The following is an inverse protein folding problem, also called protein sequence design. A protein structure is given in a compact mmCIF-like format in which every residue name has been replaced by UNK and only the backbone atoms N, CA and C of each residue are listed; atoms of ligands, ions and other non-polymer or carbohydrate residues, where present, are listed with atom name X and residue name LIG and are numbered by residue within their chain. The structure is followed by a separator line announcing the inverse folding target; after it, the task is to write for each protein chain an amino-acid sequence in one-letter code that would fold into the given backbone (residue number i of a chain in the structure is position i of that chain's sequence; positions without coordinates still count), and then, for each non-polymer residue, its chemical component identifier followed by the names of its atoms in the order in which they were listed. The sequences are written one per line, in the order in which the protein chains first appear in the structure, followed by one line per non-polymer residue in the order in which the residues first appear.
data_IF_447039873287
#
_entry.id   IF_447039873287
#
_cell.length_a   1.000
_cell.length_b   1.000
_cell.length_c   1.000
_cell.angle_alpha   90.00
_cell.angle_beta   90.00
_cell.angle_gamma   90.00
#
_symmetry.space_group_name_H-M   'P 1'
#
loop_
_entity.id
_entity.type
_entity.pdbx_description
1 polymer ?
#
# COMPACT_ATOMS: atom_id res chain seq x y z
N UNK A 1 -4.32 -18.98 -17.30
CA UNK A 1 -4.52 -19.08 -16.53
C UNK A 1 -5.54 -18.56 -16.10
N UNK A 2 -6.90 -19.38 -15.77
CA UNK A 2 -8.27 -18.68 -15.56
C UNK A 2 -8.35 -18.12 -14.29
N UNK A 3 -8.65 -16.55 -13.96
CA UNK A 3 -9.13 -15.83 -12.53
C UNK A 3 -10.52 -16.87 -12.56
N UNK A 4 -10.85 -18.12 -11.95
CA UNK A 4 -12.21 -18.22 -11.17
C UNK A 4 -12.19 -17.11 -9.92
N UNK A 5 -13.24 -16.38 -10.11
CA UNK A 5 -13.07 -14.78 -8.95
C UNK A 5 -13.94 -15.11 -8.54
N UNK A 6 -14.84 -16.11 -7.76
CA UNK A 6 -16.09 -16.54 -6.60
C UNK A 6 -15.69 -17.14 -5.95
N UNK A 7 -14.83 -18.55 -5.99
CA UNK A 7 -14.90 -19.84 -5.29
C UNK A 7 -13.70 -19.64 -4.58
N UNK A 8 -12.68 -18.82 -4.95
CA UNK A 8 -10.86 -18.59 -4.71
C UNK A 8 -11.26 -18.06 -3.25
N UNK A 9 -12.10 -16.36 -3.57
CA UNK A 9 -12.59 -15.79 -2.82
C UNK A 9 -13.36 -15.91 -1.21
N UNK A 10 -14.32 -16.91 -0.97
CA UNK A 10 -14.65 -17.40 -0.08
C UNK A 10 -14.12 -18.76 0.68
N UNK A 11 -13.57 -19.42 -0.19
CA UNK A 11 -11.94 -20.68 0.66
C UNK A 11 -10.98 -19.72 1.54
N UNK A 12 -10.28 -18.22 0.57
CA UNK A 12 -9.19 -17.88 1.32
C UNK A 12 -9.60 -17.10 2.70
N UNK A 13 -11.31 -16.62 2.51
CA UNK A 13 -11.67 -15.90 3.58
C UNK A 13 -11.85 -16.93 5.34
N UNK A 14 -12.56 -18.65 4.11
CA UNK A 14 -12.23 -19.09 5.32
C UNK A 14 -10.42 -19.67 6.04
N UNK A 15 -10.32 -19.80 5.22
CA UNK A 15 -8.77 -19.72 5.41
C UNK A 15 -7.86 -19.18 6.78
N UNK A 16 -7.66 -17.96 5.45
CA UNK A 16 -7.82 -16.98 6.66
C UNK A 16 -8.42 -15.79 7.17
N UNK A 17 -9.59 -15.89 8.38
CA UNK A 17 -10.60 -15.16 8.55
C UNK A 17 -10.19 -13.79 9.15
N UNK A 18 -8.42 -13.50 9.49
CA UNK A 18 -8.00 -12.28 9.68
C UNK A 18 -7.19 -12.00 8.78
N UNK A 19 -7.17 -10.49 8.25
CA UNK A 19 -5.35 -10.01 7.64
C UNK A 19 -4.20 -10.75 8.44
N UNK A 20 -3.94 -10.56 9.91
CA UNK A 20 -2.84 -10.95 10.55
C UNK A 20 -2.49 -12.55 10.23
N UNK A 21 -3.44 -13.48 9.86
CA UNK A 21 -3.32 -14.59 9.67
C UNK A 21 -2.70 -15.26 8.35
N UNK A 22 -2.39 -14.07 7.90
CA UNK A 22 -1.43 -13.93 6.43
C UNK A 22 0.03 -13.84 6.95
N UNK A 23 0.13 -13.42 7.75
CA UNK A 23 1.68 -13.36 8.48
C UNK A 23 2.60 -14.47 8.57
N UNK A 24 2.03 -15.32 8.64
CA UNK A 24 3.15 -16.97 8.94
C UNK A 24 2.88 -16.91 7.40
N UNK A 25 1.75 -17.21 6.64
CA UNK A 25 2.39 -17.71 4.98
C UNK A 25 2.75 -17.11 4.38
N UNK A 26 3.20 -15.54 4.68
CA UNK A 26 3.96 -14.60 3.84
C UNK A 26 5.30 -15.32 4.42
N UNK A 27 5.66 -14.74 5.61
CA UNK A 27 6.85 -15.23 6.10
C UNK A 27 7.67 -16.56 5.08
N UNK A 28 6.88 -17.56 5.01
CA UNK A 28 7.08 -18.69 4.56
C UNK A 28 7.94 -18.76 2.92
N UNK A 29 7.02 -17.76 2.47
CA UNK A 29 7.59 -17.47 1.11
C UNK A 29 8.11 -16.57 0.57
N UNK A 30 8.18 -15.49 1.29
CA UNK A 30 8.83 -14.36 0.97
C UNK A 30 10.06 -14.53 1.69
N UNK A 31 11.33 -14.39 0.64
CA UNK A 31 12.70 -14.57 1.05
C UNK A 31 13.16 -13.67 2.63
N UNK A 32 13.65 -14.01 3.34
CA UNK A 32 14.30 -13.54 4.78
C UNK A 32 14.29 -12.29 4.78
N UNK A 33 15.03 -11.64 3.75
CA UNK A 33 15.38 -10.36 3.91
C UNK A 33 14.28 -9.71 3.52
N UNK A 34 13.44 -9.37 2.53
CA UNK A 34 12.53 -9.31 2.13
C UNK A 34 11.42 -9.12 2.98
N UNK A 35 11.18 -10.42 3.70
CA UNK A 35 10.16 -10.37 4.63
C UNK A 35 10.38 -9.30 5.78
N UNK A 36 11.87 -9.47 6.42
CA UNK A 36 12.21 -8.12 7.16
C UNK A 36 12.22 -7.01 7.06
N UNK A 37 12.18 -6.47 5.78
CA UNK A 37 11.94 -5.22 5.18
C UNK A 37 10.39 -4.97 4.68
N UNK A 38 9.70 -5.44 5.20
CA UNK A 38 8.21 -5.71 5.28
C UNK A 38 7.65 -5.37 6.25
N UNK A 39 8.53 -6.25 7.32
CA UNK A 39 7.83 -6.53 9.03
C UNK A 39 8.51 -5.27 9.68
N UNK A 40 9.30 -5.05 9.66
CA UNK A 40 10.84 -4.47 10.92
C UNK A 40 10.13 -3.19 10.38
N UNK A 41 10.22 -2.32 11.95
CA UNK A 41 10.34 -0.83 12.33
C UNK A 41 11.85 -1.07 12.61
N UNK A 42 12.40 0.02 13.07
CA UNK A 42 13.38 0.64 13.64
C UNK A 42 13.83 0.30 15.16
N UNK A 43 15.16 -0.18 16.12
CA UNK A 43 15.05 -0.92 16.97
C UNK A 43 14.67 -2.16 17.66
N UNK A 44 13.96 -1.81 18.26
CA UNK A 44 13.17 -2.72 19.02
C UNK A 44 11.81 -2.45 18.62
N UNK A 45 11.25 -2.13 17.55
CA UNK A 45 9.94 -2.04 16.64
C UNK A 45 8.76 -1.53 17.63
N UNK A 46 9.33 -1.06 19.00
CA UNK A 46 8.53 0.10 19.53
C UNK A 46 7.61 0.87 19.10
N UNK A 47 7.75 1.66 17.95
CA UNK A 47 7.07 2.85 17.71
C UNK A 47 5.78 1.79 16.87
N UNK A 48 6.38 1.06 16.25
CA UNK A 48 5.37 0.30 15.42
C UNK A 48 4.51 -0.97 16.14
N UNK A 49 4.83 -1.26 16.94
CA UNK A 49 3.97 -1.49 18.15
C UNK A 49 3.18 -0.53 19.00
N UNK A 50 3.23 0.49 19.21
CA UNK A 50 2.68 1.76 19.72
C UNK A 50 1.91 2.25 18.61
N UNK A 51 1.64 1.83 17.31
CA UNK A 51 0.75 2.75 16.22
C UNK A 51 -0.01 1.45 16.51
N UNK A 52 0.14 0.32 16.34
CA UNK A 52 -1.13 -0.53 16.28
C UNK A 52 -1.34 -0.55 18.05
N UNK A 53 -0.87 -0.66 18.74
CA UNK A 53 -1.75 -0.37 20.18
C UNK A 53 -2.49 0.50 20.73
N UNK A 54 -2.67 1.91 19.35
CA UNK A 54 -3.21 3.40 19.20
C UNK A 54 -3.89 2.69 18.59
N UNK A 55 -3.68 2.02 17.96
CA UNK A 55 -5.26 1.68 16.54
C UNK A 55 -6.25 0.46 17.88
N UNK A 56 -5.67 -0.66 17.65
CA UNK A 56 -6.75 -1.59 18.86
C UNK A 56 -7.09 -0.54 20.01
N UNK A 57 -6.46 0.59 20.25
CA UNK A 57 -7.32 1.14 21.50
C UNK A 57 -8.32 2.26 21.55
N UNK A 58 -9.07 2.08 19.78
CA UNK A 58 -10.27 2.67 19.32
C UNK A 58 -11.56 1.88 19.07
N UNK A 59 -12.12 2.24 20.39
CA UNK A 59 -13.32 1.95 20.59
C UNK A 59 -14.88 2.38 19.87
N UNK A 60 -15.26 1.43 19.41
CA UNK A 60 -16.74 2.21 18.94
C UNK A 60 -17.90 1.66 20.24
N UNK A 61 -18.67 2.72 20.38
CA UNK A 61 -19.95 2.55 20.92
C UNK A 61 -20.95 2.33 20.22
N UNK A 62 -21.90 0.93 20.15
CA UNK A 62 -22.34 0.45 19.65
C UNK A 62 -24.12 1.31 19.89
N UNK A 63 -24.87 1.61 18.83
CA UNK A 63 -26.07 2.15 19.09
C UNK A 63 -27.61 0.95 18.54
N UNK A 64 -28.35 0.23 19.45
CA UNK A 64 -29.21 -0.19 19.22
C UNK A 64 -30.18 0.00 18.85
N UNK A 65 -31.34 -0.70 18.43
CA UNK A 65 -33.04 -0.01 18.30
C UNK A 65 -32.76 1.00 17.27
N UNK A 66 -31.82 1.45 16.20
CA UNK A 66 -31.81 2.53 15.23
C UNK A 66 -32.17 1.52 13.71
N UNK A 67 -32.96 0.87 13.78
CA UNK A 67 -33.00 0.31 12.37
C UNK A 67 -31.92 -0.72 11.73
N UNK A 68 -32.10 -0.72 10.46
CA UNK A 68 -31.26 -1.02 9.31
C UNK A 68 -30.21 0.21 9.04
N UNK A 69 -29.15 -0.13 9.15
CA UNK A 69 -27.95 1.19 9.00
C UNK A 69 -27.85 0.49 6.98
N UNK A 70 -27.75 1.46 6.46
CA UNK A 70 -27.46 1.48 4.67
C UNK A 70 -26.30 2.32 4.94
N UNK A 71 -24.86 2.43 5.02
CA UNK A 71 -23.85 3.08 4.98
C UNK A 71 -23.66 3.39 4.01
N UNK A 72 -23.55 5.10 3.48
CA UNK A 72 -22.78 5.51 2.35
C UNK A 72 -21.22 5.62 2.63
N UNK A 73 -20.93 4.49 2.07
CA UNK A 73 -19.15 4.56 2.63
C UNK A 73 -18.09 5.75 1.38
N UNK A 74 -19.13 6.25 0.43
CA UNK A 74 -18.06 7.64 -0.59
C UNK A 74 -17.73 8.42 0.15
N UNK A 75 -16.44 8.92 -0.61
CA UNK A 75 -15.81 10.18 0.11
C UNK A 75 -15.20 10.70 -1.16
N UNK A 76 -15.54 12.46 -0.73
CA UNK A 76 -14.81 13.20 -1.65
C UNK A 76 -13.37 13.64 -0.94
N UNK A 77 -12.41 13.41 -2.06
CA UNK A 77 -10.96 13.69 -1.72
C UNK A 77 -10.46 14.58 -2.86
N UNK A 78 -9.81 15.94 -2.68
CA UNK A 78 -9.77 16.96 -3.46
C UNK A 78 -11.20 17.15 -4.53
N UNK A 79 -10.62 16.85 -5.98
CA UNK A 79 -11.92 16.81 -7.11
C UNK A 79 -12.44 15.82 -7.25
N UNK A 80 -12.39 14.13 -6.34
CA UNK A 80 -12.61 12.90 -7.02
C UNK A 80 -13.26 12.49 -5.51
N UNK A 81 -14.52 11.84 -6.20
CA UNK A 81 -15.49 10.98 -5.35
C UNK A 81 -14.81 9.71 -5.13
N UNK A 82 -14.98 8.97 -4.17
CA UNK A 82 -14.40 7.35 -3.98
C UNK A 82 -14.96 6.59 -3.52
N UNK A 83 -15.18 5.01 -3.71
CA UNK A 83 -16.95 4.29 -2.96
C UNK A 83 -16.16 4.33 -1.69
N UNK A 84 -14.54 4.32 -1.10
CA UNK A 84 -14.60 4.09 0.48
C UNK A 84 -13.48 5.25 1.03
N UNK A 85 -13.42 5.44 2.09
CA UNK A 85 -12.99 6.80 2.99
C UNK A 85 -11.68 6.48 3.17
N UNK A 86 -10.75 5.12 2.62
CA UNK A 86 -9.20 5.04 2.84
C UNK A 86 -9.02 4.61 0.88
N UNK A 87 -7.52 4.27 1.08
CA UNK A 87 -6.95 4.37 0.14
C UNK A 87 -5.45 2.99 0.51
N UNK A 88 -4.69 2.75 -0.62
CA UNK A 88 -3.75 2.11 -0.59
C UNK A 88 -2.49 2.99 -0.61
N UNK A 89 -1.95 2.85 0.62
CA UNK A 89 -0.82 3.89 0.28
C UNK A 89 0.60 3.31 -0.27
N UNK A 90 1.50 4.33 -0.32
CA UNK A 90 2.95 3.87 -1.12
C UNK A 90 3.77 3.04 -0.39
N UNK A 91 4.19 2.16 -1.21
CA UNK A 91 5.06 0.89 -0.39
C UNK A 91 6.42 0.84 -1.62
N UNK A 92 7.71 1.32 -1.06
CA UNK A 92 8.58 0.92 -1.84
C UNK A 92 8.83 -0.63 -2.42
N UNK A 93 9.10 -0.65 -3.51
CA UNK A 93 10.13 -2.45 -3.70
C UNK A 93 8.65 -3.02 -3.33
N UNK A 94 7.51 -3.38 -3.96
CA UNK A 94 6.38 -3.86 -3.32
C UNK A 94 6.82 -5.37 -4.83
N UNK A 95 7.15 -4.91 -5.83
CA UNK A 95 7.54 -5.92 -6.76
C UNK A 95 8.74 -6.95 -6.04
N UNK A 96 9.92 -6.42 -5.05
CA UNK A 96 10.64 -7.27 -4.33
C UNK A 96 9.80 -8.61 -3.37
N UNK A 97 8.57 -7.92 -3.12
CA UNK A 97 7.90 -8.37 -1.83
C UNK A 97 7.13 -9.55 -2.65
N UNK A 98 6.67 -9.49 -3.99
CA UNK A 98 5.81 -9.88 -4.52
C UNK A 98 6.33 -9.42 -6.22
N UNK A 99 6.31 -10.29 -7.31
CA UNK A 99 6.19 -9.58 -8.42
C UNK A 99 5.20 -9.64 -9.16
N UNK A 100 4.90 -7.87 -9.89
CA UNK A 100 3.42 -7.28 -10.15
C UNK A 100 2.68 -6.98 -9.17
N UNK A 101 3.26 -6.42 -7.59
CA UNK A 101 2.46 -6.32 -6.91
C UNK A 101 1.84 -5.07 -6.58
N UNK A 102 2.58 -4.15 -7.11
CA UNK A 102 1.94 -2.73 -8.01
C UNK A 102 0.98 -2.28 -8.60
N UNK A 103 0.70 -3.31 -9.69
CA UNK A 103 -0.07 -3.45 -10.64
C UNK A 103 -1.16 -4.55 -10.42
N UNK A 104 -0.87 -5.33 -9.22
CA UNK A 104 -2.24 -6.40 -8.75
C UNK A 104 -3.12 -5.31 -7.92
N UNK A 105 -2.20 -4.77 -7.12
CA UNK A 105 -2.87 -3.54 -6.30
C UNK A 105 -3.77 -2.37 -6.79
N UNK A 106 -3.18 -1.95 -7.97
CA UNK A 106 -3.65 -0.79 -8.80
C UNK A 106 -4.89 -1.27 -9.14
N UNK A 107 -4.92 -2.87 -10.01
CA UNK A 107 -6.14 -3.32 -10.53
C UNK A 107 -7.40 -4.01 -9.12
N UNK A 108 -6.85 -3.71 -8.12
CA UNK A 108 -7.75 -3.90 -7.24
C UNK A 108 -8.53 -2.57 -6.58
N UNK A 109 -7.74 -1.61 -6.71
CA UNK A 109 -7.96 0.32 -6.62
C UNK A 109 -9.08 0.12 -7.65
N UNK A 110 -8.63 -0.14 -8.95
CA UNK A 110 -9.87 0.46 -9.79
C UNK A 110 -10.98 -0.36 -9.87
N UNK A 111 -10.95 -1.41 -9.63
CA UNK A 111 -11.95 -2.29 -9.11
C UNK A 111 -13.32 -1.80 -8.28
N UNK A 112 -12.55 -1.72 -6.81
CA UNK A 112 -13.24 -1.44 -5.45
C UNK A 112 -13.27 0.47 -5.42
N UNK A 113 -12.66 1.05 -6.24
CA UNK A 113 -13.33 2.64 -6.52
C UNK A 113 -12.31 3.47 -5.39
N UNK A 114 -10.42 2.86 -5.04
CA UNK A 114 -10.46 3.83 -4.35
C UNK A 114 -8.84 4.33 -4.67
N UNK A 115 -8.38 4.98 -4.26
CA UNK A 115 -7.02 5.65 -4.45
C UNK A 115 -5.47 4.53 -4.33
N UNK A 116 -5.07 4.62 -5.23
CA UNK A 116 -3.78 3.74 -5.39
C UNK A 116 -2.64 4.97 -5.16
N UNK A 117 -1.57 4.85 -4.67
CA UNK A 117 -0.39 5.67 -4.85
C UNK A 117 0.89 4.98 -4.91
N UNK A 118 1.32 5.13 -6.10
CA UNK A 118 2.70 4.48 -6.43
C UNK A 118 3.42 5.09 -6.05
N UNK A 119 4.68 4.42 -5.28
CA UNK A 119 5.95 5.24 -5.16
C UNK A 119 6.47 5.32 -5.91
N UNK A 120 7.82 5.81 -4.93
CA UNK A 120 9.24 6.72 -6.46
C UNK A 120 9.61 5.72 -7.06
N UNK A 121 9.77 4.36 -5.81
CA UNK A 121 10.74 3.45 -5.66
C UNK A 121 9.93 2.60 -5.42
N UNK A 122 9.16 2.50 -6.36
CA UNK A 122 8.54 0.92 -7.27
C UNK A 122 8.82 0.29 -7.91
N UNK A 123 8.90 -1.13 -7.96
CA UNK A 123 9.53 -2.02 -9.03
C UNK A 123 8.78 -2.10 -10.10
N UNK A 124 7.37 -1.16 -10.54
CA UNK A 124 6.95 -1.54 -12.09
C UNK A 124 6.77 0.25 -12.28
N UNK A 125 7.33 0.44 -13.46
CA UNK A 125 7.06 1.62 -14.60
C UNK A 125 6.16 2.66 -13.70
N UNK A 126 5.94 3.69 -14.05
CA UNK A 126 4.45 4.86 -13.89
C UNK A 126 3.34 4.49 -14.89
N UNK A 127 3.78 4.06 -15.70
CA UNK A 127 2.90 3.53 -16.83
C UNK A 127 2.19 2.13 -17.22
N UNK A 128 3.41 1.41 -16.43
CA UNK A 128 2.42 0.22 -16.43
C UNK A 128 1.06 0.03 -15.44
N UNK A 129 1.80 0.69 -13.97
CA UNK A 129 0.76 1.23 -13.11
C UNK A 129 -0.70 2.04 -13.25
N UNK A 130 -0.36 3.13 -14.21
CA UNK A 130 -1.03 3.72 -15.04
C UNK A 130 -2.39 2.75 -15.29
N UNK A 131 -1.82 1.88 -16.53
CA UNK A 131 -2.76 1.34 -17.27
C UNK A 131 -3.30 0.56 -16.09
N UNK A 132 -3.15 -0.08 -14.98
CA UNK A 132 -3.88 -1.21 -14.09
C UNK A 132 -4.39 -0.64 -13.10
N UNK A 133 -4.55 0.77 -12.41
CA UNK A 133 -5.24 1.40 -11.58
C UNK A 133 -6.04 2.47 -11.88
N UNK A 134 -5.77 2.86 -13.13
CA UNK A 134 -6.43 3.94 -14.47
C UNK A 134 -6.66 5.28 -13.08
N UNK A 135 -7.71 5.51 -13.67
CA UNK A 135 -8.02 7.06 -12.54
C UNK A 135 -7.75 6.51 -11.11
N UNK A 136 -7.62 5.71 -10.53
CA UNK A 136 -7.48 5.87 -9.07
C UNK A 136 -6.12 5.82 -8.65
N UNK A 137 -4.76 6.45 -9.79
CA UNK A 137 -3.55 6.49 -9.60
C UNK A 137 -2.98 7.87 -9.17
N UNK A 138 -2.52 7.73 -7.97
CA UNK A 138 -1.79 8.85 -7.13
C UNK A 138 -0.09 8.39 -7.37
N UNK A 139 0.22 9.31 -7.24
CA UNK A 139 1.67 9.24 -7.34
C UNK A 139 2.44 9.91 -6.04
N UNK A 140 3.61 9.10 -5.34
CA UNK A 140 4.26 9.44 -4.19
C UNK A 140 5.80 9.75 -4.73
N UNK A 141 5.95 11.36 -4.40
CA UNK A 141 7.14 11.61 -5.17
C UNK A 141 8.57 11.46 -3.62
N UNK A 142 9.79 10.82 -3.66
CA UNK A 142 10.27 11.73 -2.92
C UNK A 142 11.32 12.52 -4.43
N UNK A 143 11.23 13.67 -3.40
CA UNK A 143 12.18 14.86 -4.58
C UNK A 143 13.82 14.64 -4.50
N UNK A 144 13.87 14.05 -5.74
CA UNK A 144 15.46 13.67 -6.22
C UNK A 144 16.44 15.18 -6.48
N UNK A 145 17.58 15.35 -5.81
CA UNK A 145 18.10 16.94 -5.87
C UNK A 145 18.57 16.84 -7.65
N UNK A 146 18.91 16.04 -8.29
CA UNK A 146 18.38 16.18 -9.11
C UNK A 146 16.95 16.69 -10.35
N UNK A 147 17.52 17.93 -10.54
CA UNK A 147 15.74 18.43 -11.27
C UNK A 147 15.42 18.07 -12.40
N UNK A 148 16.18 17.93 -13.12
CA UNK A 148 16.06 17.04 -14.73
C UNK A 148 15.02 15.61 -14.44
N UNK A 149 16.03 14.96 -13.73
CA UNK A 149 15.09 13.45 -12.99
C UNK A 149 13.20 13.98 -12.41
N UNK A 150 14.03 14.85 -11.36
CA UNK A 150 12.60 15.38 -10.98
C UNK A 150 10.92 15.66 -12.05
N UNK A 151 11.75 16.78 -12.97
CA UNK A 151 10.47 16.91 -13.92
C UNK A 151 10.36 15.71 -14.79
N UNK A 152 11.03 14.92 -15.01
CA UNK A 152 10.60 14.24 -15.96
C UNK A 152 9.79 12.78 -15.10
N UNK A 153 10.20 12.61 -14.13
CA UNK A 153 9.08 11.76 -13.22
C UNK A 153 7.81 12.75 -13.21
N UNK A 154 7.53 13.96 -12.98
CA UNK A 154 6.35 14.77 -12.53
C UNK A 154 5.61 14.60 -14.36
N UNK A 155 6.64 14.61 -15.20
CA UNK A 155 5.70 15.05 -16.54
C UNK A 155 5.14 13.44 -16.84
N UNK A 156 6.10 12.45 -16.32
CA UNK A 156 5.52 10.87 -17.10
C UNK A 156 4.38 10.51 -16.12
N UNK A 157 3.95 11.08 -14.91
CA UNK A 157 2.74 10.71 -14.06
C UNK A 157 1.44 11.77 -14.72
N UNK A 158 2.17 12.63 -14.40
CA UNK A 158 0.79 13.65 -14.92
C UNK A 158 0.50 13.21 -17.11
N UNK A 159 1.77 12.62 -17.81
CA UNK A 159 1.67 12.31 -18.96
C UNK A 159 0.33 11.17 -18.80
N UNK A 160 0.45 10.05 -17.92
CA UNK A 160 -0.16 9.02 -17.38
C UNK A 160 -1.54 9.24 -16.55
N UNK A 161 -1.64 10.64 -16.62
CA UNK A 161 -3.38 10.71 -15.86
C UNK A 161 -2.74 10.08 -14.34
N UNK A 162 -2.09 10.51 -13.68
CA UNK A 162 -2.31 10.67 -12.02
C UNK A 162 -2.46 12.18 -11.85
N UNK A 163 -3.52 11.57 -10.49
CA UNK A 163 -4.46 13.11 -10.78
C UNK A 163 -3.97 13.35 -9.29
N UNK A 164 -2.65 12.93 -8.54
CA UNK A 164 -2.54 13.92 -7.36
C UNK A 164 -1.02 13.21 -7.01
N UNK A 165 -0.74 14.33 -6.41
CA UNK A 165 0.77 13.53 -6.15
C UNK A 165 1.34 13.90 -4.54
N UNK A 166 1.40 13.35 -3.62
CA UNK A 166 2.29 12.73 -2.47
C UNK A 166 3.54 12.89 -2.08
N UNK A 167 3.65 14.26 -1.38
CA UNK A 167 4.87 14.35 -1.40
C UNK A 167 5.60 13.44 -0.15
N UNK A 168 6.85 13.15 0.17
CA UNK A 168 6.97 12.61 1.39
C UNK A 168 8.37 13.77 1.45
N UNK A 169 8.03 14.35 2.89
CA UNK A 169 9.02 15.12 3.40
C UNK A 169 9.27 15.00 4.92
N UNK A 170 9.54 13.89 5.38
CA UNK A 170 9.87 13.12 6.40
C UNK A 170 11.15 12.50 6.56
N UNK A 171 11.44 12.16 5.72
CA UNK A 171 12.67 11.18 5.44
C UNK A 171 13.70 11.87 5.12
N UNK A 172 14.39 12.73 6.25
CA UNK A 172 15.77 13.81 6.51
C UNK A 172 17.29 12.41 6.31
N UNK A 173 17.38 11.45 6.70
CA UNK A 173 18.16 10.49 6.78
C UNK A 173 17.86 8.66 6.40
N UNK A 174 18.86 8.15 6.40
CA UNK A 174 18.64 6.72 6.35
C UNK A 174 18.18 5.75 7.48
N UNK A 175 17.44 4.65 7.98
CA UNK A 175 17.30 4.56 9.06
C UNK A 175 17.60 3.25 9.14
N UNK A 176 18.27 2.55 10.74
CA UNK A 176 19.27 1.86 10.67
C UNK A 176 18.64 0.39 10.36
N UNK A 177 17.20 0.43 10.50
CA UNK A 177 16.86 -1.37 10.87
C UNK A 177 17.39 -2.14 11.14
N UNK A 178 17.60 -2.32 12.14
CA UNK A 178 18.95 -3.75 12.46
C UNK A 178 18.49 -4.98 12.15
N UNK A 179 16.87 -5.51 12.25
CA UNK A 179 16.07 -6.15 11.85
C UNK A 179 16.74 -6.86 10.48
N UNK A 180 16.58 -5.77 9.44
CA UNK A 180 16.63 -5.69 7.95
C UNK A 180 18.14 -6.22 7.59
N UNK A 181 18.96 -5.80 8.80
CA UNK A 181 20.52 -5.44 8.46
C UNK A 181 20.86 -7.27 8.89
N UNK A 182 20.53 -7.61 10.18
CA UNK A 182 20.93 -9.07 10.33
C UNK A 182 20.39 -10.12 9.33
N UNK A 183 18.94 -10.07 8.94
CA UNK A 183 18.58 -10.98 7.75
C UNK A 183 19.30 -10.91 6.66
N UNK A 184 20.43 -9.86 6.41
CA UNK A 184 21.07 -10.04 5.54
C UNK A 184 20.72 -8.59 4.09
N UNK A 185 19.77 -8.13 4.33
CA UNK A 185 19.13 -7.27 3.20
C UNK A 185 20.57 -6.16 2.62
N UNK A 186 20.27 -6.23 1.23
CA UNK A 186 21.35 -5.44 0.65
C UNK A 186 21.25 -3.96 0.75
N UNK A 187 19.93 -3.95 1.08
CA UNK A 187 19.05 -2.32 1.04
C UNK A 187 19.35 -1.62 2.57
N UNK A 188 20.69 -0.65 2.87
CA UNK A 188 20.15 -0.33 3.93
C UNK A 188 21.58 0.77 4.02
#
# INVERSE_FOLDING_TARGET
MRCCGGELSMDLMNKYPRLSDLKKPAAKRIPKFVYAYLDSGTGHDRAKDENRAFLDGIELTPQFMRGRVDPDLTTELGTKTFKAPFGAAPIGLSSLIWPGAESIIGRAAKKHGFPYTLSTVAGESIEMVADSAGEMSWFQLYAPRDRDLMRDLLRRAKGCGYTTLVITADVPSPSRRERMRIAGAPLG
#
